data_IF_886436255154
#
_entry.id   IF_886436255154
#
_cell.length_a   1.000
_cell.length_b   1.000
_cell.length_c   1.000
_cell.angle_alpha   90.00
_cell.angle_beta   90.00
_cell.angle_gamma   90.00
#
_symmetry.space_group_name_H-M   'P 1'
#
loop_
_entity.id
_entity.type
_entity.pdbx_description
1 polymer ?
#
# COMPACT_ATOMS: atom_id res chain seq x y z
N UNK A 1 -13.69 -18.95 -35.08
CA UNK A 1 -11.79 -18.36 -34.60
C UNK A 1 -11.60 -17.92 -33.21
N UNK A 2 -12.50 -19.05 -32.39
CA UNK A 2 -12.19 -18.41 -30.92
C UNK A 2 -11.04 -19.03 -30.29
N UNK A 3 -10.56 -20.31 -30.55
CA UNK A 3 -9.71 -21.19 -29.82
C UNK A 3 -8.46 -20.58 -29.59
N UNK A 4 -7.59 -19.86 -30.23
CA UNK A 4 -6.69 -19.23 -30.57
C UNK A 4 -6.47 -18.53 -29.24
N UNK A 5 -7.20 -17.47 -28.52
CA UNK A 5 -7.27 -17.00 -27.32
C UNK A 5 -7.09 -17.32 -26.27
N UNK A 6 -7.39 -18.36 -25.61
CA UNK A 6 -7.62 -19.93 -24.49
C UNK A 6 -6.10 -20.09 -24.57
N UNK A 7 -4.98 -20.06 -25.72
CA UNK A 7 -3.74 -20.98 -25.14
C UNK A 7 -2.59 -19.63 -25.13
N UNK A 8 -2.76 -18.56 -24.26
CA UNK A 8 -1.92 -17.61 -23.79
C UNK A 8 -2.64 -17.07 -22.50
N UNK A 9 -4.10 -18.07 -21.64
CA UNK A 9 -3.78 -17.58 -20.42
C UNK A 9 -3.56 -18.74 -19.45
N UNK A 10 -2.13 -18.20 -18.80
CA UNK A 10 -2.22 -19.37 -17.95
C UNK A 10 -2.80 -20.17 -17.30
N UNK A 11 -2.29 -21.08 -17.20
CA UNK A 11 -3.71 -22.04 -16.26
C UNK A 11 -3.64 -21.60 -15.22
N UNK A 12 -5.07 -21.28 -14.56
CA UNK A 12 -5.20 -20.90 -13.50
C UNK A 12 -4.32 -21.57 -12.50
N UNK A 13 -4.76 -23.51 -12.65
CA UNK A 13 -3.52 -24.21 -11.85
C UNK A 13 -2.40 -24.25 -11.58
N UNK A 14 -1.74 -23.81 -12.77
CA UNK A 14 -0.26 -23.61 -12.81
C UNK A 14 -0.23 -22.35 -11.98
N UNK A 15 -0.81 -21.31 -12.21
CA UNK A 15 -0.68 -20.20 -11.18
C UNK A 15 -0.83 -20.52 -9.43
N UNK A 16 -2.07 -20.86 -9.19
CA UNK A 16 -2.08 -21.34 -8.09
C UNK A 16 -0.92 -22.25 -7.36
N UNK A 17 -0.71 -23.19 -8.22
CA UNK A 17 0.22 -24.30 -7.60
C UNK A 17 1.61 -23.37 -7.22
N UNK A 18 1.94 -22.37 -8.44
CA UNK A 18 3.15 -21.44 -8.21
C UNK A 18 3.07 -20.43 -7.41
N UNK A 19 2.24 -19.40 -6.85
CA UNK A 19 1.76 -19.04 -5.83
C UNK A 19 2.06 -19.79 -4.53
N UNK A 20 1.40 -21.16 -4.30
CA UNK A 20 1.65 -22.16 -2.91
C UNK A 20 2.96 -22.37 -2.42
N UNK A 21 3.63 -23.02 -3.99
CA UNK A 21 5.52 -22.99 -3.76
C UNK A 21 5.87 -21.85 -3.57
N UNK A 22 5.79 -20.33 -3.80
CA UNK A 22 6.53 -19.53 -3.38
C UNK A 22 6.41 -18.79 -2.27
N UNK A 23 5.11 -19.30 -1.85
CA UNK A 23 4.67 -18.51 -0.06
C UNK A 23 5.30 -19.41 0.59
N UNK A 24 5.51 -21.14 0.50
CA UNK A 24 5.85 -22.17 1.45
C UNK A 24 7.40 -21.54 1.52
N UNK A 25 7.97 -21.63 -0.21
CA UNK A 25 9.46 -21.02 -0.09
C UNK A 25 10.11 -19.98 0.67
N UNK A 26 9.19 -19.04 0.16
CA UNK A 26 9.80 -17.64 0.88
C UNK A 26 8.95 -16.86 1.97
N UNK A 27 7.48 -17.40 2.36
CA UNK A 27 6.13 -16.33 3.04
C UNK A 27 6.81 -16.06 4.45
N UNK A 28 7.68 -16.84 4.86
CA UNK A 28 8.06 -16.83 6.74
C UNK A 28 9.51 -15.59 6.12
N UNK A 29 10.38 -15.80 5.02
CA UNK A 29 11.09 -15.06 4.69
C UNK A 29 11.27 -13.51 4.68
N UNK A 30 11.08 -12.53 5.91
CA UNK A 30 11.08 -11.19 6.61
C UNK A 30 12.05 -10.71 5.93
N UNK A 31 13.12 -11.08 4.49
CA UNK A 31 14.01 -10.54 4.08
C UNK A 31 13.69 -8.76 3.79
N UNK A 32 14.12 -8.06 4.62
CA UNK A 32 13.83 -6.37 4.36
C UNK A 32 14.37 -6.19 2.79
N UNK A 33 14.67 -6.95 1.97
CA UNK A 33 14.81 -6.74 0.62
C UNK A 33 13.93 -6.73 -0.18
N UNK A 34 13.02 -8.11 -0.05
CA UNK A 34 11.80 -8.53 -0.82
C UNK A 34 10.64 -7.60 -0.19
N UNK A 35 9.99 -7.66 0.71
CA UNK A 35 9.25 -6.44 1.20
C UNK A 35 9.16 -5.29 0.68
N UNK A 36 10.44 -4.61 0.91
CA UNK A 36 10.36 -3.50 -0.38
C UNK A 36 10.75 -3.93 -2.04
N UNK A 37 11.20 -4.43 -2.58
CA UNK A 37 10.44 -4.90 -3.73
C UNK A 37 9.26 -5.45 -4.36
N UNK A 38 8.28 -5.72 -3.18
CA UNK A 38 7.09 -5.97 -4.13
C UNK A 38 6.17 -4.42 -3.16
N UNK A 39 6.47 -4.30 -2.12
CA UNK A 39 6.06 -3.34 -1.77
C UNK A 39 6.36 -2.12 -1.76
N UNK A 40 7.61 -2.24 -2.28
CA UNK A 40 8.01 -0.66 -2.20
C UNK A 40 8.70 0.02 -1.27
N UNK A 41 7.72 1.37 -0.66
CA UNK A 41 8.61 1.64 0.65
C UNK A 41 7.16 1.64 1.49
N UNK A 42 6.57 1.21 1.32
CA UNK A 42 5.25 0.83 2.18
C UNK A 42 5.58 -0.12 3.52
N UNK A 43 6.63 -0.33 3.92
CA UNK A 43 6.65 -1.08 4.88
C UNK A 43 7.94 -0.43 5.62
N UNK A 44 8.04 0.68 5.67
CA UNK A 44 8.74 1.89 6.38
C UNK A 44 7.32 2.79 6.90
N UNK A 45 6.25 2.55 6.67
CA UNK A 45 5.41 2.81 6.80
C UNK A 45 4.39 2.51 8.24
N UNK A 46 4.72 1.23 7.69
CA UNK A 46 4.03 0.23 9.57
C UNK A 46 5.22 0.68 10.27
N UNK A 47 6.46 0.88 10.30
CA UNK A 47 7.56 1.46 11.45
C UNK A 47 7.04 2.50 12.02
N UNK A 48 6.37 3.99 11.60
CA UNK A 48 6.38 4.67 11.36
C UNK A 48 5.71 5.04 13.22
N UNK A 49 6.04 5.57 14.03
CA UNK A 49 5.39 5.80 15.51
C UNK A 49 4.15 6.69 15.04
N UNK A 50 3.00 5.82 14.66
CA UNK A 50 1.68 7.01 14.64
C UNK A 50 1.54 7.56 15.97
N UNK A 51 1.30 8.73 16.15
CA UNK A 51 0.45 9.27 17.46
C UNK A 51 -0.92 9.00 17.45
N UNK A 52 -1.35 8.41 18.62
CA UNK A 52 -3.11 7.82 18.93
C UNK A 52 -3.96 9.04 18.62
N UNK A 53 -3.45 10.15 18.97
CA UNK A 53 -4.58 11.17 19.26
C UNK A 53 -4.46 11.65 17.71
N UNK A 54 -3.54 11.94 17.03
CA UNK A 54 -3.63 11.79 15.49
C UNK A 54 -4.40 10.96 14.61
N UNK A 55 -4.28 9.98 14.96
CA UNK A 55 -5.17 9.09 14.19
C UNK A 55 -6.43 8.78 14.77
N UNK A 56 -6.48 8.90 16.10
CA UNK A 56 -8.00 8.89 16.19
C UNK A 56 -8.57 10.30 15.53
N UNK A 57 -8.47 11.46 15.35
CA UNK A 57 -8.99 12.59 14.52
C UNK A 57 -8.81 12.43 13.25
N UNK A 58 -8.12 11.49 12.39
CA UNK A 58 -7.66 11.41 11.10
C UNK A 58 -9.39 10.80 10.63
N UNK A 59 -9.48 9.20 11.60
CA UNK A 59 -10.48 8.61 11.69
C UNK A 59 -11.68 9.05 11.85
N UNK A 60 -11.89 9.93 13.03
CA UNK A 60 -13.35 10.48 13.49
C UNK A 60 -13.38 11.86 12.35
N UNK A 61 -12.47 12.29 11.12
CA UNK A 61 -12.90 13.23 10.16
C UNK A 61 -12.85 12.82 8.94
N UNK A 62 -12.61 11.61 8.59
CA UNK A 62 -12.45 10.29 7.69
C UNK A 62 -14.13 10.47 7.07
N UNK A 63 -13.96 10.96 5.80
CA UNK A 63 -15.10 10.68 4.95
C UNK A 63 -15.26 9.89 3.70
N UNK A 64 -15.40 8.21 4.01
CA UNK A 64 -15.06 7.57 2.98
C UNK A 64 -16.31 8.05 1.58
N UNK A 65 -17.10 8.52 1.67
CA UNK A 65 -18.31 9.23 0.34
C UNK A 65 -16.92 10.19 -0.08
N UNK A 66 -16.02 10.57 0.27
CA UNK A 66 -15.42 12.29 -0.47
C UNK A 66 -13.92 11.47 -0.51
N UNK A 67 -13.76 11.07 0.01
CA UNK A 67 -11.86 10.45 0.03
C UNK A 67 -11.12 11.47 0.54
N UNK A 68 -11.86 12.53 2.21
CA UNK A 68 -10.99 13.62 2.62
C UNK A 68 -11.31 13.15 3.58
N UNK A 69 -11.07 14.55 4.29
CA UNK A 69 -11.20 14.75 5.92
C UNK A 69 -12.57 16.08 5.95
N UNK A 70 -13.36 15.83 6.35
CA UNK A 70 -14.10 16.91 6.39
C UNK A 70 -14.24 17.44 7.71
N UNK A 71 -13.72 18.76 7.65
CA UNK A 71 -14.44 19.71 9.25
C UNK A 71 -15.04 20.41 8.85
N UNK A 72 -16.14 20.71 9.99
CA UNK A 72 -17.27 22.03 9.88
C UNK A 72 -17.26 22.98 8.88
N UNK A 73 -16.08 23.50 8.77
CA UNK A 73 -16.02 24.85 7.90
C UNK A 73 -15.28 24.34 6.22
N UNK A 74 -14.46 23.42 6.52
CA UNK A 74 -13.57 22.87 4.88
C UNK A 74 -13.22 21.39 5.40
N UNK A 75 -13.34 21.13 3.61
CA UNK A 75 -11.98 19.94 3.68
C UNK A 75 -10.95 19.62 2.88
N UNK A 76 -10.51 18.75 3.78
CA UNK A 76 -8.70 18.49 3.65
C UNK A 76 -8.73 17.67 3.22
N UNK A 77 -8.02 17.54 1.94
CA UNK A 77 -6.99 16.68 0.82
C UNK A 77 -6.15 16.55 0.98
N UNK A 78 -4.87 15.99 1.85
CA UNK A 78 -3.76 16.29 2.12
C UNK A 78 -3.02 15.74 0.89
N UNK A 79 -2.03 16.36 0.38
CA UNK A 79 -1.08 16.09 -0.97
C UNK A 79 -0.21 15.11 -0.21
N UNK A 80 0.67 14.18 -0.76
CA UNK A 80 1.70 13.18 -0.19
C UNK A 80 2.69 13.60 0.80
N UNK A 81 2.95 15.24 0.30
CA UNK A 81 4.00 15.84 1.19
C UNK A 81 3.12 16.40 2.52
N UNK A 82 1.97 16.59 2.64
CA UNK A 82 1.41 16.71 3.97
C UNK A 82 0.94 15.83 4.45
N UNK A 83 0.80 14.69 4.35
CA UNK A 83 0.98 13.11 5.02
C UNK A 83 1.88 12.73 4.92
N UNK A 84 3.45 12.77 4.29
CA UNK A 84 4.52 12.72 5.20
C UNK A 84 5.03 13.57 6.17
N UNK A 85 4.78 14.79 6.25
CA UNK A 85 4.56 15.77 7.24
C UNK A 85 3.65 15.49 8.70
N UNK A 86 2.14 15.02 8.51
CA UNK A 86 1.91 14.84 9.63
C UNK A 86 1.75 13.30 10.25
N UNK A 87 2.37 12.45 9.49
CA UNK A 87 2.71 11.33 9.69
C UNK A 87 4.33 10.85 10.69
N UNK A 88 5.36 12.31 10.21
CA UNK A 88 6.75 12.43 10.61
C UNK A 88 7.40 11.25 9.74
N UNK A 89 7.15 10.54 8.46
CA UNK A 89 7.87 10.23 7.74
C UNK A 89 8.82 11.48 6.94
N UNK A 90 10.23 11.05 7.43
CA UNK A 90 11.19 11.56 6.85
C UNK A 90 11.98 10.82 5.54
N UNK A 91 11.57 9.56 5.99
CA UNK A 91 12.12 8.61 4.97
C UNK A 91 11.76 8.16 3.54
N UNK A 92 10.31 8.60 3.03
CA UNK A 92 10.21 8.05 1.76
C UNK A 92 10.89 9.36 1.03
N UNK A 93 11.29 8.88 0.35
CA UNK A 93 11.77 10.04 -1.10
C UNK A 93 10.97 10.24 -2.02
N UNK A 94 9.75 11.13 -1.79
CA UNK A 94 8.83 11.09 -2.77
C UNK A 94 9.46 11.57 -4.46
N UNK A 95 10.42 11.52 -4.34
CA UNK A 95 11.49 12.19 -5.33
C UNK A 95 11.66 10.74 -6.41
N UNK A 96 11.25 9.25 -5.89
CA UNK A 96 10.84 8.16 -6.96
C UNK A 96 9.29 8.71 -7.76
N UNK A 97 9.61 9.79 -8.91
CA UNK A 97 8.63 9.78 -9.82
C UNK A 97 8.05 8.83 -10.67
N UNK A 98 7.05 8.37 -10.91
CA UNK A 98 6.35 7.74 -11.73
C UNK A 98 7.19 7.37 -12.90
#
# INVERSE_FOLDING_TARGET
>A
MENEFLDKVEDNAVVQTWSEATQREKGDSLAEGYVSEFYGDLPYLLDIKVDKHLFRALAQFWNPAYSCFTFRRGDLVPTVEEYMALLRCSKIQADKVY
#
